data_IF_629381589434
#
_entry.id   IF_629381589434
#
_cell.length_a   1.000
_cell.length_b   1.000
_cell.length_c   1.000
_cell.angle_alpha   90.00
_cell.angle_beta   90.00
_cell.angle_gamma   90.00
#
_symmetry.space_group_name_H-M   'P 1'
#
loop_
_entity.id
_entity.type
_entity.pdbx_description
1 polymer ?
#
# COMPACT_ATOMS: atom_id res chain seq x y z
N UNK A 1 -9.93 -12.51 -6.58
CA UNK A 1 -8.99 -12.37 -5.21
C UNK A 1 -7.48 -11.38 -6.21
N UNK A 2 -7.08 -11.01 -5.56
CA UNK A 2 -6.04 -9.49 -5.93
C UNK A 2 -4.68 -10.57 -5.05
N UNK A 3 -3.54 -10.77 -5.88
CA UNK A 3 -2.49 -11.09 -5.41
C UNK A 3 -2.16 -10.05 -5.57
N UNK A 4 -0.51 -9.60 -4.29
CA UNK A 4 0.02 -8.52 -4.34
C UNK A 4 1.36 -9.63 -4.28
N UNK A 5 2.58 -8.62 -5.10
CA UNK A 5 3.99 -9.31 -4.48
C UNK A 5 4.82 -8.44 -4.11
N UNK A 6 5.10 -7.73 -2.99
CA UNK A 6 6.09 -7.10 -2.16
C UNK A 6 7.17 -7.27 -1.56
N UNK A 7 8.32 -6.80 -2.57
CA UNK A 7 9.98 -7.14 -2.56
C UNK A 7 10.77 -5.89 -1.92
N UNK A 8 11.38 -6.20 -1.03
CA UNK A 8 12.01 -4.97 -0.69
C UNK A 8 13.76 -4.91 -1.47
N UNK A 9 13.56 -6.04 -1.84
CA UNK A 9 15.19 -5.92 -3.14
C UNK A 9 14.94 -6.23 -4.42
N UNK A 10 15.32 -4.83 -5.18
CA UNK A 10 15.03 -5.48 -6.66
C UNK A 10 16.47 -5.81 -7.24
N UNK A 11 16.76 -6.66 -8.23
CA UNK A 11 17.62 -7.11 -8.80
C UNK A 11 18.33 -5.84 -9.58
N UNK A 12 19.51 -6.37 -9.97
CA UNK A 12 20.56 -5.15 -10.76
C UNK A 12 19.99 -4.64 -11.62
N UNK A 13 20.47 -3.42 -11.68
CA UNK A 13 20.03 -2.74 -13.22
C UNK A 13 19.93 -3.29 -14.40
N UNK A 14 18.83 -3.50 -15.20
CA UNK A 14 19.24 -4.35 -16.79
C UNK A 14 17.84 -4.47 -16.69
N UNK A 15 18.02 -5.44 -17.79
CA UNK A 15 16.30 -6.05 -18.16
C UNK A 15 16.61 -7.53 -18.06
N UNK A 16 14.98 -7.27 -17.40
CA UNK A 16 14.90 -8.91 -16.62
C UNK A 16 13.83 -9.70 -17.25
N UNK A 17 13.59 -10.67 -16.96
CA UNK A 17 12.11 -11.33 -17.73
C UNK A 17 11.28 -11.92 -16.00
N UNK A 18 10.17 -11.67 -15.39
CA UNK A 18 9.40 -11.93 -14.50
C UNK A 18 8.34 -12.89 -14.93
N UNK A 19 8.73 -14.14 -14.26
CA UNK A 19 7.65 -15.48 -14.90
C UNK A 19 6.81 -15.82 -13.94
N UNK A 20 5.95 -15.81 -14.13
CA UNK A 20 4.29 -16.29 -13.04
C UNK A 20 3.68 -17.83 -13.99
N UNK A 21 2.77 -18.47 -12.69
CA UNK A 21 2.24 -19.20 -12.59
C UNK A 21 1.58 -19.63 -11.79
N UNK A 22 0.22 -20.21 -12.23
CA UNK A 22 -0.78 -20.43 -11.16
C UNK A 22 -0.99 -21.83 -11.12
N UNK A 23 -0.95 -22.43 -9.93
CA UNK A 23 -1.57 -23.52 -9.23
C UNK A 23 -3.36 -23.81 -9.14
N UNK A 24 -3.91 -24.70 -9.93
CA UNK A 24 -4.87 -25.27 -9.39
C UNK A 24 -5.57 -25.40 -8.09
N UNK A 25 -6.30 -26.12 -8.02
CA UNK A 25 -7.13 -26.68 -6.64
C UNK A 25 -6.68 -28.22 -6.81
N UNK A 26 -6.25 -29.01 -8.16
CA UNK A 26 -6.22 -29.81 -8.45
C UNK A 26 -4.74 -30.74 -8.33
N UNK A 27 -3.69 -29.83 -8.06
CA UNK A 27 -2.08 -29.61 -8.16
C UNK A 27 -1.83 -29.46 -8.80
N UNK A 28 -2.61 -28.82 -10.55
CA UNK A 28 -1.65 -29.01 -11.40
C UNK A 28 -1.54 -27.76 -12.22
N UNK A 29 -0.04 -27.47 -12.49
CA UNK A 29 0.77 -25.89 -12.91
C UNK A 29 0.26 -25.39 -13.76
N UNK A 30 -0.53 -24.12 -14.55
CA UNK A 30 -1.03 -23.63 -15.46
C UNK A 30 0.42 -23.41 -16.43
N UNK A 31 0.16 -23.12 -17.49
CA UNK A 31 0.91 -22.28 -18.27
C UNK A 31 2.00 -21.17 -17.52
N UNK A 32 3.40 -21.00 -17.79
CA UNK A 32 3.96 -19.51 -17.43
C UNK A 32 3.70 -18.34 -18.68
N UNK A 33 3.16 -17.32 -17.63
CA UNK A 33 3.26 -16.05 -18.43
C UNK A 33 4.63 -15.64 -18.04
N UNK A 34 5.07 -14.51 -18.80
CA UNK A 34 6.38 -13.80 -18.46
C UNK A 34 5.91 -12.63 -19.28
N UNK A 35 6.42 -11.33 -18.53
CA UNK A 35 6.82 -10.14 -18.82
C UNK A 35 8.03 -9.89 -18.77
N UNK A 36 8.58 -8.82 -19.54
CA UNK A 36 9.77 -8.23 -19.50
C UNK A 36 9.48 -6.93 -19.37
N UNK A 37 10.73 -6.77 -17.66
CA UNK A 37 10.88 -5.48 -17.08
C UNK A 37 12.02 -5.00 -17.20
N UNK A 38 12.64 -3.62 -16.75
CA UNK A 38 13.64 -2.82 -16.85
C UNK A 38 13.72 -2.41 -15.49
N UNK A 39 14.66 -2.72 -14.92
CA UNK A 39 15.02 -2.34 -13.08
C UNK A 39 16.23 -1.23 -14.18
N UNK A 40 15.38 0.01 -13.84
CA UNK A 40 16.48 1.70 -14.23
C UNK A 40 17.84 1.59 -13.40
N UNK A 41 18.80 2.18 -13.45
CA UNK A 41 20.08 2.37 -12.51
C UNK A 41 19.56 3.98 -12.16
N UNK A 42 20.19 3.85 -10.92
CA UNK A 42 19.69 5.29 -10.59
C UNK A 42 18.53 4.89 -9.08
N UNK A 43 18.62 5.98 -7.79
CA UNK A 43 17.57 5.87 -6.65
C UNK A 43 16.55 6.72 -7.52
N UNK A 44 15.30 6.14 -8.27
CA UNK A 44 14.28 6.61 -8.06
C UNK A 44 13.51 6.90 -6.63
N UNK A 45 14.03 8.38 -6.24
CA UNK A 45 13.37 8.73 -4.41
C UNK A 45 11.91 9.44 -5.42
N UNK A 46 11.04 8.12 -5.02
CA UNK A 46 9.86 8.10 -4.74
C UNK A 46 10.01 9.34 -3.76
N UNK A 47 9.14 10.54 -3.80
CA UNK A 47 9.05 11.49 -2.53
C UNK A 47 8.26 10.22 -1.60
N UNK A 48 8.20 9.60 -0.35
CA UNK A 48 8.24 9.02 0.60
C UNK A 48 6.71 9.98 1.10
N UNK A 49 4.93 9.96 0.27
CA UNK A 49 3.96 9.99 0.63
C UNK A 49 4.13 9.28 1.62
N UNK A 50 3.43 9.95 3.11
CA UNK A 50 2.78 9.59 4.43
C UNK A 50 1.98 10.24 4.76
N UNK A 51 0.82 10.02 5.30
CA UNK A 51 -0.10 10.29 6.30
C UNK A 51 0.41 10.74 7.10
N UNK A 52 0.56 12.29 7.79
CA UNK A 52 1.21 12.74 9.16
C UNK A 52 0.31 13.00 9.95
N UNK A 53 -1.18 13.28 9.57
CA UNK A 53 -2.17 13.22 10.46
C UNK A 53 -3.71 13.10 10.04
N UNK A 54 -4.53 12.76 10.41
CA UNK A 54 -5.56 12.95 9.98
C UNK A 54 -6.75 13.57 10.87
N UNK A 55 -7.95 13.93 10.68
CA UNK A 55 -9.28 14.32 11.36
C UNK A 55 -10.27 14.29 11.01
N UNK A 56 -11.44 14.09 11.69
CA UNK A 56 -12.92 13.86 11.53
C UNK A 56 -13.87 14.57 11.95
N UNK A 57 -14.79 14.82 11.54
CA UNK A 57 -15.81 15.71 12.39
C UNK A 57 -17.41 15.46 11.41
N UNK A 58 -18.74 15.57 12.15
CA UNK A 58 -20.00 15.43 11.73
C UNK A 58 -20.30 16.88 10.82
N UNK A 59 -21.38 16.73 10.29
CA UNK A 59 -22.30 17.99 9.44
C UNK A 59 -21.30 18.97 9.08
N UNK A 60 -20.80 19.77 9.74
CA UNK A 60 -20.16 21.06 9.45
C UNK A 60 -18.54 20.83 9.40
N UNK A 61 -17.77 21.30 8.04
CA UNK A 61 -16.42 21.30 8.40
C UNK A 61 -16.10 22.65 9.29
N UNK A 62 -15.08 22.50 10.60
CA UNK A 62 -14.93 23.02 11.02
C UNK A 62 -13.44 24.26 10.76
N UNK A 63 -13.32 23.74 10.01
CA UNK A 63 -11.90 24.03 8.74
C UNK A 63 -10.41 23.36 9.34
N UNK A 64 -9.95 23.63 8.59
CA UNK A 64 -8.30 22.95 8.52
C UNK A 64 -7.43 22.52 9.97
N UNK A 65 -7.27 21.31 10.43
CA UNK A 65 -6.79 21.14 12.41
C UNK A 65 -7.93 21.48 13.14
N UNK A 66 -9.06 21.86 13.07
CA UNK A 66 -10.36 21.90 14.02
C UNK A 66 -11.49 20.85 14.28
N UNK A 67 -10.68 19.96 12.98
CA UNK A 67 -11.54 18.29 13.91
C UNK A 67 -11.30 17.50 14.49
N UNK A 68 -11.48 16.61 14.87
CA UNK A 68 -11.47 15.28 16.19
C UNK A 68 -10.41 14.76 15.29
N UNK A 69 -9.04 14.75 16.12
CA UNK A 69 -7.85 14.08 15.80
C UNK A 69 -8.30 12.23 15.43
N UNK A 70 -7.51 12.48 14.58
CA UNK A 70 -7.66 10.13 14.34
C UNK A 70 -6.26 9.54 14.34
N UNK A 71 -6.33 8.59 15.15
CA UNK A 71 -5.38 8.24 15.73
C UNK A 71 -5.06 6.65 15.00
N UNK A 72 -4.11 6.38 14.91
CA UNK A 72 -3.61 5.22 14.18
C UNK A 72 -3.35 3.96 15.73
N UNK A 73 -4.28 3.09 15.13
CA UNK A 73 -4.41 2.02 16.44
C UNK A 73 -2.58 1.65 16.52
N UNK A 74 -1.82 1.62 15.87
CA UNK A 74 -0.41 0.85 16.01
C UNK A 74 0.77 2.29 15.88
N UNK A 75 -0.28 3.26 16.15
CA UNK A 75 0.59 5.12 16.15
C UNK A 75 1.67 5.16 14.32
N UNK A 76 1.09 4.66 13.65
CA UNK A 76 1.36 4.50 11.97
C UNK A 76 0.58 4.78 11.07
N UNK A 77 0.40 5.70 10.39
CA UNK A 77 -0.13 5.47 8.72
C UNK A 77 0.49 4.99 7.67
N UNK A 78 0.97 3.60 7.93
CA UNK A 78 1.34 3.04 7.39
C UNK A 78 0.89 2.39 6.03
N UNK A 79 -0.60 1.69 6.73
CA UNK A 79 -1.51 0.59 6.35
C UNK A 79 -2.51 1.37 5.26
N UNK A 80 -2.64 0.65 3.96
CA UNK A 80 -4.17 0.87 3.26
C UNK A 80 -5.31 0.86 4.05
N UNK A 81 -5.56 0.03 5.07
CA UNK A 81 -6.31 0.04 5.89
C UNK A 81 -6.25 0.43 7.20
N UNK A 82 -6.47 1.29 7.92
CA UNK A 82 -6.01 1.76 9.18
C UNK A 82 -7.16 1.38 10.14
N UNK A 83 -7.01 0.70 11.50
CA UNK A 83 -8.12 0.57 12.46
C UNK A 83 -7.82 2.36 13.33
N UNK A 84 -8.66 3.26 13.59
CA UNK A 84 -8.34 3.83 14.60
C UNK A 84 -8.98 3.53 16.15
N UNK A 85 -8.09 4.06 17.09
CA UNK A 85 -8.64 3.33 18.45
C UNK A 85 -9.29 4.84 18.92
N UNK A 86 -10.57 5.23 19.28
CA UNK A 86 -11.11 5.70 20.12
C UNK A 86 -11.99 6.96 19.31
N UNK A 87 -13.28 7.25 20.15
CA UNK A 87 -14.30 7.61 19.83
C UNK A 87 -15.62 7.85 19.06
N UNK A 88 -16.74 7.32 19.50
CA UNK A 88 -17.76 8.15 18.56
C UNK A 88 -17.79 8.96 17.55
N UNK A 89 -18.61 8.90 16.53
CA UNK A 89 -18.12 10.01 15.56
C UNK A 89 -19.38 11.66 16.43
N UNK A 90 -18.52 11.99 16.45
CA UNK A 90 -18.94 13.33 17.52
C UNK A 90 -20.60 13.79 16.44
N UNK A 91 -21.74 14.16 16.83
CA UNK A 91 -22.80 14.20 16.12
C UNK A 91 -22.73 15.74 16.38
#
# INVERSE_FOLDING_TARGET
ETVRLESSTLPAPGTHTLGLRVLDVNGNWGPVFRVVTEVLPGSITFPAIHVSAAEYWADSDPGEGAGTPMLAADGNFDSAVEVFRGGGIPV
#
